data_IF_441629886651
#
_entry.id   IF_441629886651
#
_cell.length_a   1.000
_cell.length_b   1.000
_cell.length_c   1.000
_cell.angle_alpha   90.00
_cell.angle_beta   90.00
_cell.angle_gamma   90.00
#
_symmetry.space_group_name_H-M   'P 1'
#
loop_
_entity.id
_entity.type
_entity.pdbx_description
1 polymer ?
#
# COMPACT_ATOMS: atom_id res chain seq x y z
N UNK A 1 2.54 59.09 37.07
CA UNK A 1 1.47 58.44 36.39
C UNK A 1 1.74 58.35 34.94
N UNK A 2 2.56 59.18 34.06
CA UNK A 2 2.89 59.14 32.45
C UNK A 2 3.83 57.87 32.31
N UNK A 3 4.99 57.84 33.02
CA UNK A 3 6.27 57.15 32.36
C UNK A 3 5.75 56.04 32.00
N UNK A 4 5.23 55.24 33.40
CA UNK A 4 4.02 53.59 33.21
C UNK A 4 3.28 53.38 31.78
N UNK A 5 3.21 54.55 31.06
CA UNK A 5 2.15 54.06 30.32
C UNK A 5 2.75 53.88 28.61
N UNK A 6 4.04 54.97 28.65
CA UNK A 6 4.74 55.00 27.73
C UNK A 6 5.55 52.99 27.38
N UNK A 7 6.21 52.75 28.82
CA UNK A 7 6.80 51.58 28.40
C UNK A 7 5.89 50.66 28.05
N UNK A 8 4.44 50.40 28.47
CA UNK A 8 3.59 49.49 27.75
C UNK A 8 3.06 49.88 26.25
N UNK A 9 3.65 50.64 26.05
CA UNK A 9 3.11 51.25 24.73
C UNK A 9 4.39 50.73 23.40
N UNK A 10 5.51 50.85 24.22
CA UNK A 10 7.01 50.23 23.65
C UNK A 10 6.96 49.42 23.30
N UNK A 11 6.21 48.63 24.36
CA UNK A 11 6.28 46.76 25.03
C UNK A 11 5.84 46.02 23.79
N UNK A 12 3.93 46.26 23.57
CA UNK A 12 3.29 46.39 22.70
C UNK A 12 3.25 46.40 21.67
N UNK A 13 4.55 48.11 20.91
CA UNK A 13 5.26 47.62 19.81
C UNK A 13 6.21 46.85 19.36
N UNK A 14 6.92 46.43 20.11
CA UNK A 14 7.98 45.60 20.15
C UNK A 14 7.54 44.11 19.58
N UNK A 15 6.39 43.81 20.91
CA UNK A 15 5.76 42.52 20.22
C UNK A 15 4.89 42.00 18.55
N UNK A 16 3.91 43.61 18.33
CA UNK A 16 3.70 43.31 17.39
C UNK A 16 4.76 42.89 15.95
N UNK A 17 6.03 44.19 15.94
CA UNK A 17 7.12 43.75 14.78
C UNK A 17 7.97 42.59 15.48
N UNK A 18 8.12 41.90 16.52
CA UNK A 18 8.50 40.87 16.58
C UNK A 18 7.48 39.88 15.95
N UNK A 19 6.04 39.60 16.29
CA UNK A 19 5.44 38.68 15.35
C UNK A 19 5.17 38.92 13.91
N UNK A 20 5.50 40.47 13.45
CA UNK A 20 5.39 40.50 12.10
C UNK A 20 6.26 40.01 11.41
N UNK A 21 7.52 39.73 11.85
CA UNK A 21 8.76 39.28 11.53
C UNK A 21 8.82 38.05 11.60
N UNK A 22 8.30 37.10 12.76
CA UNK A 22 7.82 35.68 12.70
C UNK A 22 6.66 35.34 11.84
N UNK A 23 5.69 35.80 11.32
CA UNK A 23 4.38 35.44 9.92
C UNK A 23 5.15 35.89 8.66
N UNK A 24 6.46 36.56 8.71
CA UNK A 24 7.69 36.56 7.24
C UNK A 24 7.77 35.13 6.84
N UNK A 25 6.71 34.67 5.71
CA UNK A 25 6.73 33.49 4.52
C UNK A 25 8.68 33.36 4.36
N UNK A 26 8.91 32.16 5.42
CA UNK A 26 9.97 31.77 5.13
C UNK A 26 9.91 30.77 3.92
N UNK A 27 10.56 31.62 2.70
CA UNK A 27 10.67 30.28 1.70
C UNK A 27 11.23 29.24 1.73
N UNK A 28 11.15 28.63 2.47
CA UNK A 28 11.94 27.04 2.40
C UNK A 28 12.25 26.54 1.44
N UNK A 29 13.12 27.24 0.14
CA UNK A 29 13.72 26.28 -0.95
C UNK A 29 14.27 25.13 -0.55
N UNK A 30 13.60 24.19 -0.60
CA UNK A 30 14.21 22.97 -0.23
C UNK A 30 15.47 22.79 -1.29
N UNK A 31 16.21 22.03 -0.88
CA UNK A 31 17.84 22.46 -1.45
C UNK A 31 17.73 21.54 -2.72
N UNK A 32 17.97 22.12 -3.79
CA UNK A 32 18.00 21.34 -5.19
C UNK A 32 19.19 19.98 -5.66
N UNK A 33 18.58 19.13 -4.29
CA UNK A 33 19.63 17.64 -4.13
C UNK A 33 18.66 16.76 -4.45
N UNK A 34 17.25 17.00 -4.71
CA UNK A 34 16.31 15.79 -5.44
C UNK A 34 17.04 15.63 -6.83
N UNK A 35 17.95 14.19 -6.72
CA UNK A 35 18.12 13.86 -7.91
C UNK A 35 16.96 13.64 -8.91
N UNK A 36 17.44 13.71 -10.11
CA UNK A 36 16.63 13.77 -11.59
C UNK A 36 15.27 12.41 -11.62
N UNK A 37 14.37 12.88 -11.88
CA UNK A 37 13.07 11.28 -11.90
C UNK A 37 13.93 10.17 -12.76
N UNK A 38 14.14 9.10 -11.82
CA UNK A 38 14.39 7.93 -12.83
C UNK A 38 13.35 7.86 -14.16
N UNK A 39 14.55 7.10 -15.50
CA UNK A 39 13.52 6.47 -16.43
C UNK A 39 12.92 5.24 -15.96
N UNK A 40 11.38 5.66 -16.50
CA UNK A 40 10.81 3.97 -16.49
C UNK A 40 9.83 3.58 -17.40
N UNK A 41 9.97 2.46 -18.01
CA UNK A 41 9.37 1.90 -19.05
C UNK A 41 7.71 1.56 -18.45
N UNK A 42 7.20 1.76 -17.47
CA UNK A 42 5.92 1.55 -16.91
C UNK A 42 5.05 2.91 -16.96
N UNK A 43 3.80 2.89 -17.64
CA UNK A 43 2.88 3.67 -18.01
C UNK A 43 2.84 4.81 -16.18
N UNK A 44 2.66 3.92 -15.41
CA UNK A 44 2.21 4.89 -13.87
C UNK A 44 3.75 3.68 -12.98
N UNK A 45 4.28 4.94 -12.23
CA UNK A 45 5.25 4.24 -10.85
C UNK A 45 4.68 4.88 -9.71
N UNK A 46 5.14 4.34 -8.74
CA UNK A 46 4.92 5.28 -7.52
C UNK A 46 6.08 4.63 -6.50
N UNK A 47 6.87 5.77 -6.09
CA UNK A 47 8.40 4.97 -4.97
C UNK A 47 7.35 5.27 -3.91
N UNK A 48 7.26 4.73 -2.31
CA UNK A 48 7.26 5.63 -1.00
C UNK A 48 7.97 5.00 -0.27
N UNK A 49 8.78 5.73 0.29
CA UNK A 49 9.04 5.44 2.02
C UNK A 49 8.31 4.46 2.65
N UNK A 50 8.44 3.62 3.33
CA UNK A 50 7.55 2.43 3.78
C UNK A 50 7.37 3.08 5.29
N UNK A 51 8.16 3.70 6.00
CA UNK A 51 7.84 3.99 7.54
C UNK A 51 6.72 5.41 7.84
N UNK A 52 6.90 6.14 6.68
CA UNK A 52 6.16 6.70 6.41
C UNK A 52 5.05 7.54 6.18
N UNK A 53 5.09 6.75 4.83
CA UNK A 53 4.28 6.87 3.56
C UNK A 53 4.64 7.99 2.46
N UNK A 54 5.76 8.43 2.78
CA UNK A 54 6.37 9.63 2.14
C UNK A 54 6.20 8.98 0.38
N UNK A 55 5.75 9.77 -0.25
CA UNK A 55 5.81 9.21 -2.04
C UNK A 55 7.55 10.55 -2.08
N UNK A 56 8.10 9.19 -2.72
CA UNK A 56 9.44 10.13 -3.07
C UNK A 56 9.67 10.01 -4.55
N UNK A 57 8.84 9.31 -5.55
CA UNK A 57 8.73 9.82 -6.99
C UNK A 57 7.26 9.16 -7.03
N UNK A 58 6.62 9.83 -8.62
CA UNK A 58 5.46 9.29 -8.83
C UNK A 58 5.55 9.63 -10.50
N UNK A 59 4.65 8.66 -11.20
CA UNK A 59 4.48 9.07 -12.35
C UNK A 59 2.72 8.45 -12.75
N UNK A 60 2.24 9.16 -12.93
CA UNK A 60 0.57 9.15 -12.94
C UNK A 60 0.13 8.02 -12.19
N UNK A 61 0.27 8.28 -11.07
CA UNK A 61 -0.31 7.23 -9.50
C UNK A 61 -1.59 6.92 -9.62
N UNK A 62 -2.25 7.95 -10.49
CA UNK A 62 -3.65 7.74 -10.02
C UNK A 62 -4.79 7.51 -11.36
N UNK A 63 -4.03 6.94 -12.17
CA UNK A 63 -4.73 6.28 -13.75
C UNK A 63 -5.27 4.96 -13.21
N UNK A 64 -5.73 4.69 -13.18
CA UNK A 64 -6.89 3.59 -13.60
C UNK A 64 -6.22 2.06 -14.46
N UNK A 65 -5.22 1.55 -13.83
CA UNK A 65 -5.21 0.33 -15.03
C UNK A 65 -5.51 -1.18 -14.49
N UNK A 66 -5.20 -1.86 -15.01
CA UNK A 66 -5.34 -3.56 -14.78
C UNK A 66 -4.44 -3.81 -14.19
N UNK A 67 -4.29 -4.19 -12.49
CA UNK A 67 -3.51 -4.64 -11.80
C UNK A 67 -2.87 -5.86 -12.08
N UNK A 68 -3.02 -6.83 -13.24
CA UNK A 68 -3.06 -8.00 -13.30
C UNK A 68 -2.57 -8.85 -11.65
N UNK A 69 -1.38 -9.88 -11.78
CA UNK A 69 -0.95 -10.56 -10.47
C UNK A 69 -0.84 -9.51 -9.39
N UNK A 70 -0.89 -8.26 -9.40
CA UNK A 70 0.00 -7.05 -8.32
C UNK A 70 -1.75 -7.54 -7.55
N UNK A 71 -2.87 -7.68 -7.95
CA UNK A 71 -3.54 -8.20 -7.09
C UNK A 71 -3.48 -9.34 -6.02
N UNK A 72 -3.01 -9.99 -6.15
CA UNK A 72 -2.37 -11.49 -5.40
C UNK A 72 -1.68 -10.70 -3.94
N UNK A 73 -1.64 -9.47 -4.12
CA UNK A 73 -0.77 -8.93 -2.60
C UNK A 73 -1.99 -8.66 -1.77
N UNK A 74 -3.03 -7.91 -2.31
CA UNK A 74 -4.48 -8.04 -1.86
C UNK A 74 -4.95 -9.55 -1.42
N UNK A 75 -4.92 -10.69 -2.00
CA UNK A 75 -5.37 -12.16 -1.86
C UNK A 75 -4.75 -12.51 -0.93
N UNK A 76 -3.41 -12.40 -0.23
CA UNK A 76 -2.23 -12.88 0.43
C UNK A 76 -2.73 -11.75 1.60
N UNK A 77 -2.87 -10.63 1.94
CA UNK A 77 -3.25 -10.11 3.38
C UNK A 77 -4.62 -9.99 3.29
N UNK A 78 -5.51 -10.42 2.76
CA UNK A 78 -6.67 -11.11 3.71
C UNK A 78 -6.90 -12.33 4.12
N UNK A 79 -6.33 -13.30 3.02
CA UNK A 79 -5.78 -14.63 4.07
C UNK A 79 -4.94 -14.45 5.44
N UNK A 80 -4.38 -13.93 5.22
CA UNK A 80 -3.18 -13.64 6.66
C UNK A 80 -3.95 -13.43 7.57
N UNK A 81 -4.94 -11.91 7.31
CA UNK A 81 -6.08 -11.32 8.63
C UNK A 81 -7.22 -11.74 8.87
N UNK A 82 -7.41 -13.05 8.17
CA UNK A 82 -8.94 -13.87 8.27
C UNK A 82 -8.16 -15.24 8.31
N UNK A 83 -7.27 -16.02 8.27
CA UNK A 83 -6.98 -16.98 7.92
C UNK A 83 -6.45 -17.81 8.96
N UNK A 84 -5.88 -19.31 9.45
CA UNK A 84 -4.18 -19.24 9.92
C UNK A 84 -3.66 -20.32 9.37
N UNK A 85 -2.95 -19.84 9.10
CA UNK A 85 -1.56 -20.24 8.06
C UNK A 85 -1.38 -21.89 8.23
N UNK A 86 -1.53 -22.30 9.16
CA UNK A 86 -2.12 -23.76 9.49
C UNK A 86 -3.16 -24.91 8.62
N UNK A 87 -3.83 -24.03 8.44
CA UNK A 87 -5.46 -24.59 8.08
C UNK A 87 -5.08 -25.52 6.67
N UNK A 88 -5.96 -26.36 6.29
CA UNK A 88 -5.65 -27.26 5.26
C UNK A 88 -6.99 -26.85 4.34
N UNK A 89 -6.13 -25.52 3.08
CA UNK A 89 -6.69 -25.58 2.07
C UNK A 89 -6.87 -26.72 0.99
N UNK A 90 -7.72 -27.14 0.55
CA UNK A 90 -8.39 -28.16 -0.41
C UNK A 90 -8.61 -27.93 -1.63
N UNK A 91 -7.64 -28.40 -2.76
CA UNK A 91 -8.38 -27.57 -4.18
C UNK A 91 -9.70 -28.04 -4.76
N UNK A 92 -10.59 -27.24 -5.26
CA UNK A 92 -11.91 -27.59 -5.60
C UNK A 92 -11.71 -28.24 -7.40
N UNK A 93 -13.07 -28.25 -7.82
CA UNK A 93 -12.62 -28.47 -9.54
C UNK A 93 -12.82 -27.47 -9.99
N UNK A 94 -13.30 -26.30 -9.28
CA UNK A 94 -13.29 -25.28 -10.04
C UNK A 94 -11.82 -24.38 -9.79
N UNK A 95 -11.25 -24.60 -8.31
CA UNK A 95 -9.77 -23.98 -8.78
C UNK A 95 -9.04 -24.56 -9.57
N UNK A 96 -8.81 -26.05 -10.05
CA UNK A 96 -8.36 -26.38 -11.03
C UNK A 96 -8.67 -26.38 -12.23
N UNK A 97 -10.03 -26.03 -12.77
CA UNK A 97 -10.78 -26.30 -14.14
C UNK A 97 -10.91 -24.84 -14.52
N UNK A 98 -11.19 -23.75 -13.30
CA UNK A 98 -11.67 -22.99 -14.13
C UNK A 98 -10.72 -21.50 -13.65
N UNK A 99 -9.19 -21.81 -13.60
CA UNK A 99 -8.26 -20.78 -13.72
C UNK A 99 -7.36 -21.27 -14.60
N UNK A 100 -6.62 -20.36 -15.11
CA UNK A 100 -5.90 -20.43 -16.28
C UNK A 100 -4.52 -19.42 -16.23
N UNK A 101 -3.50 -19.53 -16.74
CA UNK A 101 -2.35 -19.09 -16.75
C UNK A 101 -1.46 -19.90 -15.72
N UNK A 102 -0.60 -18.83 -14.75
CA UNK A 102 0.25 -19.30 -13.67
C UNK A 102 -0.12 -20.09 -12.58
N UNK A 103 0.70 -21.34 -12.70
CA UNK A 103 0.12 -22.33 -11.50
C UNK A 103 1.40 -23.31 -11.12
N UNK A 104 1.31 -23.88 -10.09
CA UNK A 104 1.84 -24.95 -9.41
C UNK A 104 1.55 -26.48 -9.41
N UNK A 105 0.85 -26.32 -10.77
CA UNK A 105 -0.04 -27.99 -10.98
C UNK A 105 -0.26 -28.97 -10.06
N UNK A 106 -1.71 -28.22 -9.60
CA UNK A 106 -2.55 -29.03 -8.49
C UNK A 106 -3.17 -30.30 -9.23
N UNK A 107 -3.90 -31.12 -8.20
CA UNK A 107 -4.90 -31.62 -8.44
C UNK A 107 -5.87 -31.90 -7.93
N UNK A 108 -7.04 -32.16 -8.36
CA UNK A 108 -8.72 -32.21 -7.62
C UNK A 108 -8.40 -32.84 -6.32
N UNK A 109 -8.66 -32.34 -5.16
CA UNK A 109 -8.90 -32.73 -4.15
C UNK A 109 -7.54 -32.71 -3.03
N UNK A 110 -6.63 -32.63 -3.71
CA UNK A 110 -5.57 -31.96 -3.04
C UNK A 110 -5.15 -30.99 -1.87
N UNK A 111 -4.53 -31.21 -1.08
CA UNK A 111 -4.73 -30.05 0.43
C UNK A 111 -3.04 -30.34 0.46
N UNK A 112 -3.15 -28.11 0.95
CA UNK A 112 -1.54 -27.94 1.22
C UNK A 112 -2.23 -27.06 2.36
N UNK A 113 -1.04 -26.64 3.17
CA UNK A 113 -1.56 -25.78 4.18
C UNK A 113 -1.74 -24.19 3.67
N UNK A 114 -2.34 -23.43 3.98
CA UNK A 114 -3.00 -22.33 3.53
C UNK A 114 -1.53 -21.53 3.51
N UNK A 115 -0.63 -21.60 4.41
CA UNK A 115 1.11 -20.61 4.13
C UNK A 115 1.97 -21.61 3.08
N UNK A 116 1.73 -22.71 2.75
CA UNK A 116 2.27 -23.50 1.23
C UNK A 116 1.10 -22.76 0.12
N UNK A 117 -0.16 -22.37 0.18
CA UNK A 117 -0.65 -21.68 -1.03
C UNK A 117 -0.23 -20.76 -1.44
N UNK A 118 0.08 -19.81 0.43
CA UNK A 118 0.40 -18.79 0.07
C UNK A 118 1.85 -18.32 -0.90
N UNK A 119 2.75 -19.17 -0.38
CA UNK A 119 4.04 -19.91 -1.07
C UNK A 119 3.81 -19.56 -2.68
N UNK A 120 3.00 -20.74 -3.08
CA UNK A 120 2.70 -20.76 -4.08
C UNK A 120 2.09 -19.26 -4.75
N UNK A 121 1.00 -18.75 -4.17
CA UNK A 121 0.41 -17.40 -4.85
C UNK A 121 1.37 -16.43 -5.07
N UNK A 122 2.52 -16.41 -4.03
CA UNK A 122 3.01 -14.82 -4.36
C UNK A 122 4.60 -15.14 -4.67
N UNK A 123 4.85 -16.83 -5.23
CA UNK A 123 6.49 -17.02 -6.13
C UNK A 123 6.25 -17.03 -7.17
N UNK A 124 5.47 -17.83 -7.16
CA UNK A 124 4.89 -18.99 -9.01
C UNK A 124 3.51 -18.10 -9.28
N UNK A 125 2.70 -16.93 -8.52
CA UNK A 125 1.61 -16.23 -8.92
C UNK A 125 0.10 -17.45 -9.47
N UNK A 126 0.32 -18.38 -8.66
CA UNK A 126 -0.27 -19.78 -8.92
C UNK A 126 -2.02 -18.95 -8.81
N UNK A 127 -2.91 -19.40 -10.29
CA UNK A 127 -4.05 -18.55 -9.86
C UNK A 127 -4.84 -19.97 -9.10
N UNK A 128 -4.83 -21.15 -9.45
CA UNK A 128 -5.43 -22.26 -8.63
C UNK A 128 -5.09 -22.30 -6.98
N UNK A 129 -3.93 -21.72 -6.87
CA UNK A 129 -3.75 -21.42 -5.01
C UNK A 129 -4.51 -20.29 -4.36
N UNK A 130 -4.50 -19.36 -5.74
CA UNK A 130 -5.16 -17.68 -5.03
C UNK A 130 -6.63 -18.66 -4.62
N UNK A 131 -7.54 -18.87 -6.05
CA UNK A 131 -8.79 -19.26 -6.06
C UNK A 131 -8.97 -19.97 -4.79
N UNK A 132 -8.17 -21.16 -4.56
CA UNK A 132 -8.54 -22.37 -3.41
C UNK A 132 -8.17 -21.43 -1.82
N UNK A 133 -7.54 -20.71 -1.97
CA UNK A 133 -7.77 -20.21 -0.42
C UNK A 133 -8.58 -18.95 -0.47
N UNK A 134 -8.98 -18.31 -1.59
CA UNK A 134 -10.80 -17.80 -1.62
C UNK A 134 -11.56 -18.15 -1.50
N UNK A 135 -11.66 -19.84 -1.95
CA UNK A 135 -13.19 -20.37 -1.14
C UNK A 135 -12.52 -21.02 0.34
N UNK A 136 -11.48 -21.20 0.81
CA UNK A 136 -10.78 -21.41 2.18
C UNK A 136 -11.65 -20.42 2.94
N UNK A 137 -10.91 -18.98 2.74
CA UNK A 137 -11.70 -18.09 3.79
C UNK A 137 -12.65 -17.85 3.52
N UNK A 138 -13.51 -17.52 2.27
CA UNK A 138 -15.06 -17.40 2.15
C UNK A 138 -15.91 -18.67 2.62
N UNK A 139 -14.76 -19.39 3.11
CA UNK A 139 -16.25 -20.54 3.84
C UNK A 139 -16.90 -21.62 2.32
N UNK A 140 -16.39 -21.70 1.54
CA UNK A 140 -16.66 -22.43 0.00
C UNK A 140 -17.00 -21.51 -1.02
N UNK A 141 -17.36 -20.16 -0.74
CA UNK A 141 -18.30 -19.15 -1.96
C UNK A 141 -16.87 -17.67 -1.50
N UNK A 142 -16.26 -18.25 -3.05
CA UNK A 142 -15.30 -17.19 -3.59
C UNK A 142 -15.76 -15.55 -3.06
N UNK A 143 -17.40 -15.63 -3.85
CA UNK A 143 -17.86 -14.34 -3.62
C UNK A 143 -17.44 -13.33 -1.89
N UNK A 144 -17.68 -14.28 -0.85
CA UNK A 144 -17.36 -13.47 -0.26
C UNK A 144 -15.73 -13.02 0.74
N UNK A 145 -14.97 -13.89 -0.28
CA UNK A 145 -13.54 -13.42 0.32
C UNK A 145 -13.75 -11.99 0.05
N UNK A 146 -14.28 -11.16 -0.82
CA UNK A 146 -13.76 -9.66 -1.22
C UNK A 146 -14.70 -8.86 -0.29
#
# INVERSE_FOLDING_TARGET
>A
MMLKNRWKKAACLILTIISAVCLGKVDVKAADYWPDAPETLSPSVILMEESTGTILYEKNMDEAHYPASITKIMTTLLALENGNLSDMVTFSDDAINNTEGSGIARDYGEQMTLEQCLYGVMLESANECAYAVAEHIGGGDVSKFV
#
